data_IF_368007637029
#
_entry.id   IF_368007637029
#
_cell.length_a   1.000
_cell.length_b   1.000
_cell.length_c   1.000
_cell.angle_alpha   90.00
_cell.angle_beta   90.00
_cell.angle_gamma   90.00
#
_symmetry.space_group_name_H-M   'P 1'
#
loop_
_entity.id
_entity.type
_entity.pdbx_description
1 polymer ?
#
# COMPACT_ATOMS: atom_id res chain seq x y z
N UNK A 1 5.81 -5.17 -7.81
CA UNK A 1 5.10 -3.87 -8.13
C UNK A 1 4.96 -3.22 -7.48
N UNK A 2 5.22 -1.55 -7.59
CA UNK A 2 4.45 -0.41 -6.54
C UNK A 2 4.35 0.54 -7.01
N UNK A 3 3.60 1.67 -6.55
CA UNK A 3 2.39 2.50 -7.37
C UNK A 3 2.08 3.19 -5.72
N UNK A 4 2.35 4.89 -6.53
CA UNK A 4 1.79 5.80 -5.86
C UNK A 4 1.51 7.07 -5.76
N UNK A 5 0.68 7.35 -5.14
CA UNK A 5 -0.63 8.68 -5.58
C UNK A 5 0.16 9.61 -4.57
N UNK A 6 0.00 11.72 -5.56
CA UNK A 6 0.72 11.89 -4.59
C UNK A 6 -0.12 13.23 -5.19
N UNK A 7 -1.10 13.56 -3.95
CA UNK A 7 -1.96 14.88 -4.63
C UNK A 7 -2.89 15.36 -3.24
N UNK A 8 -2.88 16.30 -2.77
CA UNK A 8 -3.60 16.90 -1.26
C UNK A 8 -4.62 16.14 -0.42
N UNK A 9 -5.28 15.23 -0.97
CA UNK A 9 -6.30 14.18 -0.45
C UNK A 9 -6.13 13.23 -0.82
N UNK A 10 -4.89 12.49 -1.04
CA UNK A 10 -4.89 11.15 -1.52
C UNK A 10 -4.52 10.21 0.59
N UNK A 11 -5.23 9.16 -0.21
CA UNK A 11 -5.48 8.64 1.25
C UNK A 11 -5.68 6.62 1.18
N UNK A 12 -5.22 6.23 2.71
CA UNK A 12 -5.06 4.62 2.96
C UNK A 12 -6.15 4.30 1.94
N UNK A 13 -7.49 4.72 1.88
CA UNK A 13 -8.79 3.93 1.25
C UNK A 13 -8.63 3.54 -0.08
N UNK A 14 -8.17 5.12 -0.93
CA UNK A 14 -8.40 5.26 -2.32
C UNK A 14 -7.61 4.09 -2.58
N UNK A 15 -5.69 4.16 -2.51
CA UNK A 15 -4.86 3.70 -2.73
C UNK A 15 -4.82 2.01 -2.68
N UNK A 16 -5.56 1.45 -1.74
CA UNK A 16 -6.45 -0.15 -0.98
C UNK A 16 -7.42 -0.33 -2.08
N UNK A 17 -8.37 0.84 -2.73
CA UNK A 17 -9.68 0.25 -3.33
C UNK A 17 -8.82 0.16 -5.25
N UNK A 18 -7.58 1.17 -5.49
CA UNK A 18 -6.83 1.04 -6.69
C UNK A 18 -6.26 -0.01 -6.74
N UNK A 19 -5.43 -0.52 -5.75
CA UNK A 19 -4.61 -2.16 -5.58
C UNK A 19 -5.72 -2.98 -5.68
N UNK A 20 -6.75 -3.13 -5.03
CA UNK A 20 -7.87 -4.50 -4.76
C UNK A 20 -8.78 -4.58 -6.37
N UNK A 21 -8.83 -3.18 -7.05
CA UNK A 21 -9.67 -3.12 -8.50
C UNK A 21 -7.97 -3.53 -9.88
N UNK A 22 -7.03 -3.16 -9.41
CA UNK A 22 -6.04 -3.46 -10.10
C UNK A 22 -5.84 -5.24 -10.30
N UNK A 23 -5.57 -5.77 -8.99
CA UNK A 23 -5.54 -7.51 -8.63
C UNK A 23 -6.68 -7.95 -8.78
N UNK A 24 -7.97 -7.63 -8.64
CA UNK A 24 -9.41 -8.60 -8.79
C UNK A 24 -9.39 -8.37 -10.25
N UNK A 25 -9.38 -7.65 -10.78
CA UNK A 25 -9.86 -7.45 -12.39
C UNK A 25 -8.86 -7.81 -13.07
N UNK A 26 -7.69 -7.38 -13.17
CA UNK A 26 -6.51 -7.56 -13.83
C UNK A 26 -5.78 -9.01 -13.98
N UNK A 27 -5.97 -9.50 -12.52
CA UNK A 27 -5.36 -10.95 -12.42
C UNK A 27 -6.43 -11.73 -11.47
N UNK A 28 -7.31 -11.49 -11.43
CA UNK A 28 -8.58 -12.77 -10.88
C UNK A 28 -7.66 -12.90 -9.40
N UNK A 29 -6.79 -11.77 -8.64
CA UNK A 29 -6.27 -11.99 -6.98
C UNK A 29 -7.09 -11.38 -6.26
N UNK A 30 -8.02 -12.36 -5.33
CA UNK A 30 -8.71 -11.76 -4.52
C UNK A 30 -7.49 -11.16 -2.91
N UNK A 31 -7.52 -10.07 -2.64
CA UNK A 31 -6.52 -9.38 -1.72
C UNK A 31 -7.36 -9.08 0.03
N UNK A 32 -6.94 -9.39 0.55
CA UNK A 32 -7.19 -9.03 2.51
C UNK A 32 -6.02 -8.20 3.20
N UNK A 33 -6.29 -6.94 3.57
CA UNK A 33 -5.50 -6.42 4.10
C UNK A 33 -5.62 -6.42 5.73
N UNK A 34 -4.55 -6.68 6.66
CA UNK A 34 -4.45 -6.41 7.93
C UNK A 34 -3.72 -5.43 9.00
N UNK A 35 -4.06 -5.69 10.05
CA UNK A 35 -3.20 -4.70 10.69
C UNK A 35 -1.55 -5.57 10.68
N UNK A 36 -0.99 -4.21 10.32
CA UNK A 36 0.54 -4.60 10.47
C UNK A 36 0.96 -5.12 12.24
N UNK A 37 1.65 -6.09 12.46
CA UNK A 37 2.58 -6.57 13.97
C UNK A 37 3.04 -5.59 14.17
N UNK A 38 4.27 -4.74 12.82
CA UNK A 38 5.41 -4.22 13.16
C UNK A 38 4.68 -2.64 12.97
N UNK A 39 5.08 -1.44 13.81
CA UNK A 39 4.99 -0.31 13.08
C UNK A 39 6.45 0.13 12.41
N UNK A 40 6.05 0.71 11.11
CA UNK A 40 6.66 0.89 10.02
C UNK A 40 6.95 2.35 10.37
N UNK A 41 8.29 3.02 10.80
CA UNK A 41 8.17 4.65 10.82
C UNK A 41 8.39 5.12 9.60
N UNK A 42 7.64 4.53 8.35
CA UNK A 42 8.12 5.42 7.10
C UNK A 42 6.32 5.78 6.87
N UNK A 43 5.41 5.15 7.22
CA UNK A 43 3.86 5.26 7.25
C UNK A 43 3.75 6.11 7.99
N UNK A 44 2.68 6.43 8.54
CA UNK A 44 1.51 7.35 9.29
C UNK A 44 1.45 6.21 10.00
N UNK A 45 1.15 6.69 11.84
CA UNK A 45 0.57 5.57 12.57
C UNK A 45 -0.61 5.34 12.78
N UNK A 46 -1.47 4.04 12.33
CA UNK A 46 -2.86 3.35 12.24
C UNK A 46 -3.21 3.62 10.75
N UNK A 47 -2.44 4.20 9.80
CA UNK A 47 -2.19 4.46 8.06
C UNK A 47 -1.95 3.39 7.48
N UNK A 48 -1.16 2.05 8.16
CA UNK A 48 -0.83 1.29 6.73
C UNK A 48 -1.28 -0.26 7.74
N UNK A 49 -1.59 -0.92 6.40
CA UNK A 49 -1.70 -2.54 6.36
C UNK A 49 -0.87 -3.22 5.37
N UNK A 50 -0.63 -4.35 5.91
CA UNK A 50 -0.03 -5.72 5.06
C UNK A 50 -1.13 -6.13 4.57
N UNK A 51 -0.76 -6.22 3.31
CA UNK A 51 -1.92 -6.91 2.46
C UNK A 51 -1.11 -8.42 1.82
N UNK A 52 -2.55 -9.60 2.07
CA UNK A 52 -2.26 -10.70 1.93
C UNK A 52 -3.61 -11.55 0.65
N UNK A 53 -2.78 -12.54 -0.07
CA UNK A 53 -3.27 -13.89 -0.70
C UNK A 53 -3.74 -15.00 -0.33
N UNK A 54 -4.83 -14.98 0.53
CA UNK A 54 -5.09 -16.31 1.34
C UNK A 54 -4.61 -16.05 3.03
N UNK A 55 -3.69 -16.50 3.07
CA UNK A 55 -2.36 -16.61 3.96
C UNK A 55 -1.07 -15.80 4.17
N UNK A 56 -0.60 -15.83 2.78
CA UNK A 56 0.84 -14.93 2.30
C UNK A 56 0.28 -13.72 2.24
N UNK A 57 1.36 -13.28 2.81
CA UNK A 57 1.60 -11.95 3.23
C UNK A 57 2.54 -11.71 1.51
N UNK A 58 2.35 -10.66 0.97
CA UNK A 58 2.82 -9.96 -0.21
C UNK A 58 2.82 -8.99 -0.31
N UNK A 59 3.08 -8.07 0.62
CA UNK A 59 3.08 -6.40 0.51
C UNK A 59 2.38 -5.63 1.97
N UNK A 60 2.55 -4.62 1.55
CA UNK A 60 2.13 -3.18 2.12
C UNK A 60 1.71 -1.98 1.65
N UNK A 61 0.48 -1.28 2.22
CA UNK A 61 0.00 -0.24 1.70
C UNK A 61 -0.19 0.98 2.77
N UNK A 62 -0.23 2.19 2.58
CA UNK A 62 0.26 2.88 4.28
C UNK A 62 0.37 4.62 3.38
N UNK A 63 0.01 5.84 4.01
CA UNK A 63 -0.06 6.84 3.59
C UNK A 63 1.56 6.94 4.21
N UNK A 64 2.28 7.92 3.43
CA UNK A 64 3.88 8.14 4.33
C UNK A 64 3.64 9.40 5.18
N UNK A 65 4.63 8.88 6.18
CA UNK A 65 4.67 9.84 7.01
C UNK A 65 4.92 11.13 6.98
N UNK A 66 4.78 12.48 7.65
CA UNK A 66 4.64 13.45 7.44
C UNK A 66 6.29 14.01 7.66
N UNK A 67 6.66 13.64 8.58
CA UNK A 67 8.19 13.61 9.28
C UNK A 67 9.15 13.38 7.67
N UNK A 68 8.66 12.17 7.16
CA UNK A 68 9.28 11.38 6.24
C UNK A 68 9.30 12.65 4.98
N UNK A 69 7.96 12.92 4.59
CA UNK A 69 7.30 14.02 3.83
C UNK A 69 8.48 15.33 3.92
N UNK A 70 8.71 15.67 5.26
CA UNK A 70 9.25 17.17 5.45
C UNK A 70 10.80 17.04 5.00
N UNK A 71 11.26 15.64 5.56
CA UNK A 71 12.07 15.38 5.42
C UNK A 71 12.84 16.13 3.91
N UNK A 72 12.48 15.22 2.74
CA UNK A 72 12.31 15.48 1.32
C UNK A 72 11.41 16.43 1.11
N UNK A 73 10.90 17.54 1.67
CA UNK A 73 10.40 18.73 1.17
C UNK A 73 8.96 18.77 0.23
N UNK A 74 8.01 17.71 0.49
CA UNK A 74 7.25 17.28 -0.38
C UNK A 74 5.58 17.73 0.61
N UNK A 75 5.24 18.75 -0.30
CA UNK A 75 4.08 19.55 0.64
C UNK A 75 2.86 18.90 0.27
N UNK A 76 2.59 17.60 0.03
CA UNK A 76 1.42 17.08 -0.71
C UNK A 76 1.35 15.55 0.28
N UNK A 77 0.28 14.85 0.45
CA UNK A 77 -0.19 13.82 0.99
C UNK A 77 0.38 12.63 -0.14
N UNK A 78 0.81 11.70 0.18
CA UNK A 78 1.15 10.60 -0.26
C UNK A 78 0.88 9.36 0.38
N UNK A 79 0.29 8.26 -0.89
CA UNK A 79 -0.17 6.89 -0.33
C UNK A 79 0.69 6.36 -0.88
N UNK A 80 0.98 5.04 -0.75
CA UNK A 80 1.98 3.97 -1.60
C UNK A 80 1.59 2.76 -1.59
N UNK A 81 1.45 1.87 -2.13
CA UNK A 81 2.00 0.04 -2.06
C UNK A 81 3.00 -0.59 -2.76
N UNK A 82 3.47 -1.50 -1.95
CA UNK A 82 4.27 -2.22 -2.49
C UNK A 82 3.81 -3.81 -2.41
N UNK A 83 3.88 -4.58 -3.53
CA UNK A 83 3.38 -6.07 -3.64
C UNK A 83 4.13 -6.82 -4.28
N UNK A 84 5.22 -8.11 -3.68
CA UNK A 84 5.43 -9.26 -4.32
C UNK A 84 4.35 -10.11 -5.65
N UNK A 85 4.76 -9.82 -6.62
CA UNK A 85 3.90 -11.00 -7.44
C UNK A 85 4.51 -11.99 -7.75
N UNK A 86 6.32 -12.30 -7.96
CA UNK A 86 6.83 -13.45 -8.27
C UNK A 86 5.61 -14.88 -7.56
N UNK A 87 5.85 -15.24 -8.44
CA UNK A 87 4.58 -16.77 -7.59
C UNK A 87 3.20 -16.26 -7.38
N UNK A 88 2.97 -15.42 -7.84
CA UNK A 88 1.66 -14.94 -8.01
C UNK A 88 0.90 -15.03 -9.55
N UNK A 89 1.65 -14.17 -10.48
CA UNK A 89 1.37 -14.29 -11.73
C UNK A 89 2.12 -14.70 -12.67
N UNK A 90 3.28 -15.06 -12.48
CA UNK A 90 4.42 -15.48 -13.18
C UNK A 90 5.01 -16.65 -12.52
N UNK A 91 4.95 -18.04 -13.10
CA UNK A 91 6.38 -18.67 -12.74
C UNK A 91 7.11 -18.42 -12.56
#
# INVERSE_FOLDING_TARGET
MAGVIAYKESNYSEMKAILQSILKIGFKIDIKTKTPKDNVTMFADGRHSDIFVGEELIGTVGEINSDVLDNFKIRTSVVGFEIKLSGLIFD
#
